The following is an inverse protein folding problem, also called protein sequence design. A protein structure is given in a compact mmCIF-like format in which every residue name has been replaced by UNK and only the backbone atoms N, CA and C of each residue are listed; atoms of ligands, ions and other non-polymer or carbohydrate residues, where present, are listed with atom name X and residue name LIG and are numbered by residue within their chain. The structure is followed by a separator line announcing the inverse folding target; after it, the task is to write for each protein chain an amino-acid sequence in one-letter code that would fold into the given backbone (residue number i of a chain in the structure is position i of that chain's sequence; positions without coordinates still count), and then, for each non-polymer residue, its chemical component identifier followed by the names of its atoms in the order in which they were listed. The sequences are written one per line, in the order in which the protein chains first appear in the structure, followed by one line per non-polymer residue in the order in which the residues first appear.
data_IF_185013038761
#
_entry.id   IF_185013038761
#
_cell.length_a   1.000
_cell.length_b   1.000
_cell.length_c   1.000
_cell.angle_alpha   90.00
_cell.angle_beta   90.00
_cell.angle_gamma   90.00
#
_symmetry.space_group_name_H-M   'P 1'
#
loop_
_entity.id
_entity.type
_entity.pdbx_description
1 polymer ?
#
# COMPACT_ATOMS: atom_id res chain seq x y z
N UNK A 1 -19.46 18.37 -17.44
CA UNK A 1 -19.77 17.45 -16.31
C UNK A 1 -18.40 16.93 -15.71
N UNK A 2 -18.11 17.27 -14.96
CA UNK A 2 -16.74 16.78 -14.06
C UNK A 2 -16.86 15.58 -13.22
N UNK A 3 -17.22 14.42 -13.66
CA UNK A 3 -17.55 13.63 -12.53
C UNK A 3 -16.85 13.59 -11.06
N UNK A 4 -17.32 13.98 -9.95
CA UNK A 4 -16.86 13.54 -8.79
C UNK A 4 -16.30 12.25 -8.85
N UNK A 5 -15.20 11.85 -9.15
CA UNK A 5 -14.29 10.33 -9.07
C UNK A 5 -13.93 10.63 -7.39
N UNK A 6 -14.87 9.46 -6.46
CA UNK A 6 -14.69 9.63 -5.23
C UNK A 6 -13.35 8.88 -4.68
N UNK A 7 -12.83 9.70 -3.90
CA UNK A 7 -11.68 9.33 -3.50
C UNK A 7 -11.37 8.39 -2.14
N UNK A 8 -12.31 7.91 -1.97
CA UNK A 8 -12.65 6.67 -1.16
C UNK A 8 -11.70 5.67 -1.33
N UNK A 9 -11.11 4.73 -0.37
CA UNK A 9 -10.82 4.11 -0.46
C UNK A 9 -11.42 2.40 -1.10
N UNK A 10 -12.48 2.55 -0.74
CA UNK A 10 -13.65 1.39 -1.31
C UNK A 10 -14.47 1.70 -2.32
N UNK A 11 -14.27 2.45 -2.51
CA UNK A 11 -14.94 3.32 -4.20
C UNK A 11 -14.19 2.94 -5.61
N UNK A 12 -14.52 1.73 -5.68
CA UNK A 12 -14.27 0.82 -6.60
C UNK A 12 -14.37 2.02 -8.49
N UNK A 13 -13.21 2.13 -9.33
CA UNK A 13 -12.94 2.59 -10.38
C UNK A 13 -12.57 2.20 -11.30
N UNK A 14 -12.86 1.94 -12.43
CA UNK A 14 -12.38 1.27 -13.61
C UNK A 14 -11.64 2.45 -14.40
N UNK A 15 -10.49 1.84 -15.28
CA UNK A 15 -10.06 2.26 -16.24
C UNK A 15 -9.86 1.76 -17.27
N UNK A 16 -10.35 2.55 -18.40
CA UNK A 16 -10.06 1.58 -19.77
C UNK A 16 -8.53 2.25 -19.84
N UNK A 17 -8.23 1.12 -21.53
CA UNK A 17 -7.02 1.39 -21.40
C UNK A 17 -6.29 2.55 -22.51
N UNK A 18 -7.50 3.62 -23.02
CA UNK A 18 -7.34 4.81 -22.97
C UNK A 18 -7.14 5.82 -21.87
N UNK A 19 -7.10 5.42 -20.84
CA UNK A 19 -6.97 6.31 -19.60
C UNK A 19 -8.74 7.36 -19.39
N UNK A 20 -9.91 6.44 -19.74
CA UNK A 20 -11.11 7.12 -19.28
C UNK A 20 -11.53 6.32 -17.90
N UNK A 21 -11.96 6.73 -17.06
CA UNK A 21 -12.13 6.74 -15.62
C UNK A 21 -13.68 6.73 -15.25
N UNK A 22 -14.31 5.65 -14.90
CA UNK A 22 -16.06 5.76 -14.37
C UNK A 22 -15.99 4.93 -12.81
N UNK A 23 -16.82 5.92 -12.05
CA UNK A 23 -16.83 5.09 -11.07
C UNK A 23 -17.46 3.93 -11.41
N UNK A 24 -17.31 2.78 -10.83
CA UNK A 24 -17.87 1.53 -11.08
C UNK A 24 -17.98 0.85 -9.29
N UNK A 25 -19.19 1.32 -8.85
CA UNK A 25 -19.78 0.23 -7.40
C UNK A 25 -18.68 0.51 -6.24
N UNK A 26 -19.55 0.36 -5.06
CA UNK A 26 -19.12 -0.20 -3.82
C UNK A 26 -18.05 -1.62 -4.08
N UNK A 27 -17.08 -0.92 -3.51
CA UNK A 27 -16.47 -2.41 -2.96
C UNK A 27 -17.38 -3.56 -2.02
N UNK A 28 -16.92 -4.41 -2.68
CA UNK A 28 -17.67 -5.91 -1.77
C UNK A 28 -16.63 -5.78 -0.35
N UNK A 29 -17.77 -6.26 0.65
CA UNK A 29 -16.82 -6.13 1.71
C UNK A 29 -15.85 -7.34 1.84
N UNK A 30 -14.69 -7.25 2.85
CA UNK A 30 -13.37 -8.28 2.23
C UNK A 30 -12.74 -7.56 1.62
N UNK A 31 -12.45 -6.89 0.37
CA UNK A 31 -11.83 -5.90 -0.41
C UNK A 31 -10.69 -5.50 -0.02
N UNK A 32 -9.13 -5.87 -0.33
CA UNK A 32 -8.37 -5.24 0.41
C UNK A 32 -8.36 -3.94 -0.23
N UNK A 33 -7.81 -3.10 0.78
CA UNK A 33 -7.71 -1.27 0.83
C UNK A 33 -6.88 -1.03 1.80
N UNK A 34 -5.92 0.74 0.94
CA UNK A 34 -5.06 0.88 2.09
C UNK A 34 -5.71 2.72 2.39
N UNK A 35 -5.58 2.94 3.50
CA UNK A 35 -6.08 4.61 4.21
C UNK A 35 -4.51 5.20 4.68
N UNK A 36 -4.03 5.67 3.73
CA UNK A 36 -2.79 6.40 4.51
C UNK A 36 -1.66 5.26 4.67
N UNK A 37 -1.71 4.93 5.64
CA UNK A 37 -0.64 4.33 6.13
C UNK A 37 -0.79 3.23 6.59
N UNK A 38 -1.78 2.77 6.62
CA UNK A 38 -2.12 0.67 7.59
C UNK A 38 -3.22 0.60 5.93
N UNK A 39 -2.75 -0.72 6.19
CA UNK A 39 -3.83 -1.75 5.29
C UNK A 39 -5.04 -2.07 6.05
N UNK A 40 -5.99 -2.14 5.09
CA UNK A 40 -7.67 -2.48 6.00
C UNK A 40 -8.34 -3.41 5.07
N UNK A 41 -9.52 -3.86 5.14
CA UNK A 41 -10.37 -4.03 4.11
C UNK A 41 -11.73 -3.33 4.40
N UNK A 42 -12.38 -3.31 2.82
CA UNK A 42 -13.82 -2.81 3.23
C UNK A 42 -14.66 -3.11 3.59
N UNK A 43 -15.25 -2.64 4.43
CA UNK A 43 -16.65 -3.37 5.33
C UNK A 43 -17.71 -2.08 5.22
N UNK A 44 -18.58 -2.05 4.72
CA UNK A 44 -19.95 -1.29 4.51
C UNK A 44 -19.32 -0.01 3.84
N UNK A 45 -18.54 -0.04 2.78
CA UNK A 45 -17.74 0.80 1.87
C UNK A 45 -17.03 1.55 3.02
N UNK A 46 -16.64 1.44 4.14
CA UNK A 46 -15.33 2.08 5.05
C UNK A 46 -14.27 0.96 4.60
N UNK A 47 -12.82 1.79 5.01
CA UNK A 47 -11.50 1.06 5.05
C UNK A 47 -11.15 0.75 6.38
N UNK A 48 -11.55 -0.45 6.86
CA UNK A 48 -10.89 -0.72 8.29
C UNK A 48 -10.12 -1.63 8.92
N UNK A 49 -9.30 -1.15 8.99
CA UNK A 49 -7.97 -1.83 9.86
C UNK A 49 -8.04 -2.96 10.21
N UNK A 50 -7.06 -4.19 9.41
CA UNK A 50 -6.76 -5.33 9.91
C UNK A 50 -5.30 -5.65 10.36
N UNK A 51 -5.53 -6.57 10.91
CA UNK A 51 -3.42 -6.89 11.55
C UNK A 51 -3.30 -8.17 10.50
N UNK A 52 -1.78 -8.32 10.64
CA UNK A 52 -1.13 -9.08 9.48
C UNK A 52 -1.69 -10.23 9.76
N UNK A 53 -2.52 -10.65 11.26
CA UNK A 53 -3.09 -12.18 11.21
C UNK A 53 -4.73 -12.46 10.64
N UNK A 54 -5.00 -11.48 9.90
CA UNK A 54 -6.02 -11.48 9.31
C UNK A 54 -7.36 -10.92 9.84
N UNK A 55 -7.05 -10.59 10.85
CA UNK A 55 -8.37 -9.57 11.71
C UNK A 55 -8.47 -8.80 12.12
N UNK A 56 -10.03 -8.32 11.70
CA UNK A 56 -10.53 -7.04 12.31
C UNK A 56 -9.80 -6.39 13.12
N UNK A 57 -9.42 -4.68 13.10
CA UNK A 57 -9.19 -4.19 14.48
C UNK A 57 -8.08 -5.27 15.19
N UNK A 58 -7.10 -5.78 14.67
CA UNK A 58 -6.48 -6.62 15.43
C UNK A 58 -5.11 -5.78 15.94
N UNK A 59 -4.21 -5.81 16.84
CA UNK A 59 -2.79 -4.84 17.19
C UNK A 59 -1.80 -5.97 16.80
N UNK A 60 -2.44 -6.54 16.08
CA UNK A 60 -0.94 -7.46 15.46
C UNK A 60 -0.08 -6.61 14.11
N UNK A 61 1.48 -6.18 14.23
CA UNK A 61 1.39 -5.57 13.30
C UNK A 61 2.43 -6.37 12.30
N UNK A 62 3.21 -5.68 11.25
CA UNK A 62 4.56 -6.83 10.82
C UNK A 62 5.68 -6.20 11.03
N UNK A 63 6.76 -7.37 11.63
CA UNK A 63 8.07 -6.29 11.92
C UNK A 63 8.69 -5.96 11.03
N UNK A 64 9.88 -5.31 11.39
CA UNK A 64 10.92 -4.85 10.28
C UNK A 64 11.43 -5.52 8.80
N UNK A 65 10.83 -6.93 9.08
CA UNK A 65 11.34 -8.14 8.07
C UNK A 65 9.90 -8.43 6.81
N UNK A 66 8.75 -7.83 7.37
CA UNK A 66 7.52 -8.45 7.31
C UNK A 66 6.63 -9.69 7.48
N UNK A 67 7.00 -10.16 8.82
CA UNK A 67 6.88 -11.68 9.17
C UNK A 67 5.96 -10.63 10.22
N UNK A 68 4.40 -11.29 10.21
CA UNK A 68 3.38 -11.06 11.68
C UNK A 68 3.87 -11.34 12.81
N UNK A 69 3.36 -10.49 13.88
CA UNK A 69 4.95 -10.41 14.64
C UNK A 69 6.12 -11.03 15.21
N UNK A 70 7.00 -10.70 14.44
CA UNK A 70 8.16 -11.41 13.99
C UNK A 70 8.98 -10.04 15.10
N UNK A 71 10.27 -10.48 15.61
CA UNK A 71 11.29 -10.22 16.16
C UNK A 71 12.14 -8.98 15.56
N UNK A 72 12.42 -9.11 14.20
CA UNK A 72 12.99 -8.83 13.02
C UNK A 72 14.72 -9.28 12.92
N UNK A 73 14.64 -10.83 13.64
CA UNK A 73 15.93 -11.19 13.35
C UNK A 73 16.31 -11.89 11.98
N UNK A 74 14.87 -12.27 11.04
CA UNK A 74 15.14 -13.27 9.66
C UNK A 74 15.36 -12.09 8.45
N UNK A 75 15.32 -11.14 9.07
CA UNK A 75 16.03 -9.98 7.96
C UNK A 75 17.33 -9.50 8.47
N UNK A 76 18.37 -9.14 7.33
CA UNK A 76 19.49 -7.99 7.71
C UNK A 76 19.20 -6.83 7.03
N UNK A 77 19.67 -5.75 7.46
CA UNK A 77 19.33 -4.26 7.18
C UNK A 77 21.08 -3.62 6.16
N UNK A 78 20.25 -3.67 4.80
CA UNK A 78 21.42 -3.63 4.04
C UNK A 78 21.21 -2.09 3.01
N UNK A 79 22.54 -1.06 3.18
CA UNK A 79 22.90 -0.60 3.12
C UNK A 79 23.64 0.13 1.95
N UNK A 80 22.93 1.12 0.64
CA UNK A 80 23.88 0.97 -0.26
C UNK A 80 23.69 2.47 -1.05
N UNK A 81 25.11 2.59 -1.51
CA UNK A 81 24.79 4.50 -2.67
C UNK A 81 24.79 3.97 -3.54
N UNK A 82 23.53 4.40 -4.14
CA UNK A 82 23.33 3.97 -5.79
C UNK A 82 23.28 5.86 -6.19
N UNK A 83 24.65 5.99 -7.07
CA UNK A 83 24.54 6.70 -7.65
C UNK A 83 24.36 6.51 -9.30
N UNK A 84 22.94 6.93 -9.81
CA UNK A 84 22.24 7.46 -11.15
C UNK A 84 22.89 8.52 -11.42
N UNK A 85 23.54 7.57 -12.44
CA UNK A 85 24.57 8.81 -13.51
C UNK A 85 23.69 9.87 -13.92
N UNK A 86 23.84 11.74 -13.83
CA UNK A 86 22.88 12.07 -13.86
C UNK A 86 23.17 12.68 -15.32
N UNK A 87 21.80 12.19 -16.02
CA UNK A 87 21.42 12.96 -16.60
C UNK A 87 20.19 13.79 -16.65
N UNK A 88 20.96 15.35 -16.22
CA UNK A 88 20.55 16.60 -16.04
C UNK A 88 19.03 16.63 -14.82
N UNK A 89 19.96 17.43 -13.57
CA UNK A 89 19.00 17.92 -12.41
C UNK A 89 18.47 16.53 -11.14
N UNK A 90 19.67 16.93 -10.47
CA UNK A 90 19.81 15.91 -9.33
C UNK A 90 18.64 15.38 -8.52
N UNK A 91 18.84 14.36 -8.31
CA UNK A 91 18.10 14.24 -6.56
C UNK A 91 19.13 12.64 -5.93
N UNK A 92 19.70 13.30 -5.20
CA UNK A 92 20.96 11.80 -4.59
C UNK A 92 18.98 11.01 -3.70
N UNK A 93 18.86 10.16 -4.82
CA UNK A 93 17.96 9.26 -3.79
C UNK A 93 18.75 8.08 -3.15
N UNK A 94 18.79 8.22 -2.12
CA UNK A 94 19.14 7.17 -1.28
C UNK A 94 18.25 5.85 -1.25
N UNK A 95 17.96 5.09 -1.95
CA UNK A 95 16.85 3.53 -1.93
C UNK A 95 17.74 3.04 -0.98
N UNK A 96 17.07 2.39 0.26
CA UNK A 96 16.91 1.54 1.03
C UNK A 96 16.23 0.32 0.33
N UNK A 97 16.90 -0.59 -0.51
CA UNK A 97 16.71 -1.96 -1.44
C UNK A 97 16.52 -2.94 -0.03
N UNK A 98 15.41 -3.26 0.14
CA UNK A 98 15.52 -4.83 1.09
C UNK A 98 15.98 -5.54 0.66
N UNK A 99 16.51 -6.82 0.52
CA UNK A 99 16.80 -8.01 -0.81
C UNK A 99 16.79 -9.15 0.94
N UNK A 100 15.72 -10.36 0.80
CA UNK A 100 15.31 -11.69 1.41
C UNK A 100 16.46 -12.39 0.98
N UNK A 101 17.48 -12.48 1.55
CA UNK A 101 18.44 -14.35 1.21
C UNK A 101 17.56 -15.32 1.65
#
# INVERSE_FOLDING_TARGET
DYVHISSKPCDLQCSTVDGQRQLMVPARDGTSCKYREYRGVCVAGSCEPIGCDGVLFSTQTLDKCGICQGNGSSCTRVTGNYRKGASYLGKNTTKNIKYEE
#
